data_IF_303734493240
#
_entry.id   IF_303734493240
#
_cell.length_a   1.000
_cell.length_b   1.000
_cell.length_c   1.000
_cell.angle_alpha   90.00
_cell.angle_beta   90.00
_cell.angle_gamma   90.00
#
_symmetry.space_group_name_H-M   'P 1'
#
loop_
_entity.id
_entity.type
_entity.pdbx_description
1 polymer ?
#
# COMPACT_ATOMS: atom_id res chain seq x y z
N UNK A 1 6.30 -9.15 -5.57
CA UNK A 1 5.13 -8.63 -5.19
C UNK A 1 5.43 -8.86 -3.54
N UNK A 2 5.15 -9.67 -2.71
CA UNK A 2 6.07 -9.03 -1.79
C UNK A 2 6.65 -8.28 -1.02
N UNK A 3 7.96 -9.29 -2.01
CA UNK A 3 8.98 -8.75 -1.88
C UNK A 3 9.92 -7.40 -2.36
N UNK A 4 9.03 -6.93 -3.30
CA UNK A 4 9.07 -5.43 -3.73
C UNK A 4 8.06 -4.56 -3.24
N UNK A 5 7.60 -4.32 -2.88
CA UNK A 5 6.32 -4.31 -1.45
C UNK A 5 7.39 -3.57 -0.35
N UNK A 6 7.67 -5.08 0.25
CA UNK A 6 8.99 -5.15 1.45
C UNK A 6 10.09 -4.19 0.86
N UNK A 7 10.87 -4.01 -0.04
CA UNK A 7 11.78 -3.35 -0.38
C UNK A 7 11.11 -2.08 -0.62
N UNK A 8 10.42 -1.76 -0.94
CA UNK A 8 9.62 -0.47 -1.62
C UNK A 8 9.86 1.01 -0.39
N UNK A 9 9.90 2.23 -1.06
CA UNK A 9 9.91 3.11 0.04
C UNK A 9 8.74 3.96 -0.44
N UNK A 10 7.68 4.69 -0.03
CA UNK A 10 7.06 5.75 -0.21
C UNK A 10 6.44 6.55 0.75
N UNK A 11 6.40 7.94 0.71
CA UNK A 11 5.66 9.08 1.51
C UNK A 11 5.39 10.03 0.89
N UNK A 12 4.06 10.66 0.93
CA UNK A 12 3.63 11.94 0.71
C UNK A 12 2.69 12.25 1.12
N UNK A 13 1.40 13.06 -0.12
CA UNK A 13 0.11 13.58 0.42
C UNK A 13 -0.42 12.60 -0.90
N UNK A 14 -1.57 11.29 -0.13
CA UNK A 14 -2.55 11.28 -1.73
C UNK A 14 -2.99 12.61 -2.21
N UNK A 15 -3.12 12.96 -3.35
CA UNK A 15 -3.49 13.19 -4.39
C UNK A 15 -4.45 12.83 -5.54
N UNK A 16 -4.84 11.57 -5.39
CA UNK A 16 -5.81 10.79 -6.48
C UNK A 16 -5.76 9.37 -6.04
N UNK A 17 -7.39 8.74 -6.02
CA UNK A 17 -7.48 7.81 -5.80
C UNK A 17 -8.31 6.92 -7.07
N UNK A 18 -8.08 6.14 -7.81
CA UNK A 18 -9.22 5.28 -8.38
C UNK A 18 -9.20 3.66 -8.66
N UNK A 19 -9.87 3.58 -9.87
CA UNK A 19 -9.87 1.99 -10.31
C UNK A 19 -9.54 2.15 -11.28
N UNK A 20 -8.51 1.67 -11.96
CA UNK A 20 -8.13 1.78 -13.67
C UNK A 20 -9.14 0.52 -14.01
N UNK A 21 -10.06 0.85 -14.79
CA UNK A 21 -10.99 0.04 -15.79
C UNK A 21 -10.29 -0.35 -16.76
N UNK A 22 -9.10 0.30 -17.34
CA UNK A 22 -8.49 -0.07 -18.36
C UNK A 22 -7.60 -1.19 -18.06
N UNK A 23 -6.91 -1.55 -16.76
CA UNK A 23 -6.04 -2.18 -16.57
C UNK A 23 -6.47 -3.14 -15.36
N UNK A 24 -7.63 -3.89 -16.02
CA UNK A 24 -8.50 -5.13 -15.05
C UNK A 24 -8.66 -4.49 -13.77
N UNK A 25 -9.39 -3.36 -13.47
CA UNK A 25 -9.99 -3.07 -12.53
C UNK A 25 -8.85 -2.89 -11.46
N UNK A 26 -7.46 -2.58 -11.81
CA UNK A 26 -6.32 -1.94 -10.38
C UNK A 26 -6.83 -0.87 -9.42
N UNK A 27 -7.02 -1.08 -8.22
CA UNK A 27 -6.92 -0.09 -7.07
C UNK A 27 -5.63 0.50 -7.19
N UNK A 28 -5.45 2.18 -7.78
CA UNK A 28 -4.59 3.15 -7.54
C UNK A 28 -4.93 3.88 -7.27
N UNK A 29 -3.75 4.48 -6.04
CA UNK A 29 -3.36 5.69 -5.64
C UNK A 29 -2.37 6.63 -6.08
N UNK A 30 -2.30 7.90 -6.10
CA UNK A 30 -0.91 8.86 -6.86
C UNK A 30 -0.79 9.62 -5.51
N UNK A 31 0.62 9.42 -4.92
CA UNK A 31 1.13 9.92 -4.12
C UNK A 31 2.60 11.19 -4.76
N UNK A 32 2.03 12.20 -4.06
CA UNK A 32 2.90 13.24 -4.23
C UNK A 32 3.69 13.27 -3.03
N UNK A 33 4.99 13.66 -4.12
CA UNK A 33 6.24 13.84 -2.90
C UNK A 33 6.84 15.13 -3.12
N UNK A 34 7.12 16.13 -2.38
CA UNK A 34 7.84 17.37 -2.83
C UNK A 34 8.99 17.08 -3.45
N UNK A 35 9.60 16.54 -3.15
CA UNK A 35 10.65 16.61 -3.81
C UNK A 35 10.79 15.47 -5.32
N UNK A 36 10.52 14.56 -4.75
CA UNK A 36 10.49 13.71 -5.87
C UNK A 36 9.47 13.33 -6.99
N UNK A 37 8.32 14.55 -6.86
CA UNK A 37 7.33 14.05 -7.54
C UNK A 37 5.67 13.42 -7.31
N UNK A 38 5.40 13.45 -8.29
CA UNK A 38 4.31 11.94 -8.58
C UNK A 38 4.58 10.62 -8.60
N UNK A 39 4.38 9.61 -7.67
CA UNK A 39 4.34 8.33 -7.37
C UNK A 39 3.13 7.38 -7.39
N UNK A 40 2.96 6.90 -8.22
CA UNK A 40 2.07 5.89 -8.73
C UNK A 40 2.07 4.75 -7.97
N UNK A 41 1.14 4.36 -6.60
CA UNK A 41 0.76 3.26 -6.44
C UNK A 41 -0.01 2.46 -6.53
N UNK A 42 0.20 1.05 -6.90
CA UNK A 42 -0.90 -0.07 -7.44
C UNK A 42 -0.90 -1.04 -5.59
N UNK A 43 -2.52 -1.20 -5.91
CA UNK A 43 -3.11 -2.17 -3.91
C UNK A 43 -3.46 -3.38 -4.82
N UNK A 44 -3.31 -3.48 -5.92
CA UNK A 44 -4.17 -5.38 -6.33
C UNK A 44 -3.59 -6.54 -5.74
N UNK A 45 -2.97 -6.22 -4.91
CA UNK A 45 -2.79 -7.51 -4.52
C UNK A 45 -2.89 -7.46 -2.81
N UNK A 46 -3.22 -6.31 -2.22
CA UNK A 46 -3.41 -6.30 -1.05
C UNK A 46 -5.15 -6.25 -0.64
N UNK A 47 -5.47 -6.19 0.42
CA UNK A 47 -7.18 -6.04 0.78
C UNK A 47 -7.54 -4.88 -0.12
N UNK A 48 -8.66 -5.40 -0.53
CA UNK A 48 -9.53 -4.24 -0.56
C UNK A 48 -9.68 -3.49 0.17
N UNK A 49 -9.97 -3.38 1.81
CA UNK A 49 -9.64 -3.02 2.79
C UNK A 49 -8.78 -1.35 3.12
N UNK A 50 -7.40 -2.25 2.86
CA UNK A 50 -6.19 -1.13 2.84
C UNK A 50 -6.59 0.03 1.46
N UNK A 51 -7.47 -0.45 0.36
CA UNK A 51 -7.75 0.33 -0.40
C UNK A 51 -8.74 1.74 -0.22
N UNK A 52 -10.02 1.09 0.27
CA UNK A 52 -11.31 1.85 0.95
C UNK A 52 -11.40 2.85 1.75
N UNK A 53 -9.97 2.72 3.20
CA UNK A 53 -9.80 3.19 3.95
C UNK A 53 -8.91 4.41 3.77
N UNK A 54 -8.08 4.70 2.72
CA UNK A 54 -7.31 5.54 1.87
C UNK A 54 -7.82 6.58 1.56
N UNK A 55 -7.70 7.51 1.86
CA UNK A 55 -8.59 8.98 1.22
C UNK A 55 -7.69 9.71 0.38
N UNK A 56 -8.21 10.56 -0.18
CA UNK A 56 -7.57 11.82 -0.86
C UNK A 56 -7.03 13.25 0.35
N UNK A 57 -6.00 13.41 0.21
CA UNK A 57 -5.96 14.31 1.29
C UNK A 57 -4.76 13.55 2.76
N UNK A 58 -5.59 12.07 2.59
CA UNK A 58 -3.94 11.69 3.87
C UNK A 58 -2.39 11.88 3.47
N UNK A 59 -2.05 12.00 4.63
CA UNK A 59 -0.35 11.93 4.26
C UNK A 59 0.04 9.85 4.91
N UNK A 60 0.97 9.46 4.07
CA UNK A 60 0.88 8.12 3.77
C UNK A 60 2.42 7.98 4.22
N UNK A 61 3.28 6.81 4.57
CA UNK A 61 4.44 6.55 4.77
C UNK A 61 5.12 4.86 5.03
N UNK A 62 5.55 4.51 3.97
CA UNK A 62 6.27 3.10 4.45
C UNK A 62 7.86 3.32 3.96
N UNK A 63 8.28 2.87 4.94
CA UNK A 63 9.86 2.88 5.11
C UNK A 63 10.15 1.79 4.31
N UNK A 64 11.60 1.47 4.03
CA UNK A 64 11.78 0.71 3.05
C UNK A 64 12.02 -0.80 4.21
N UNK A 65 12.25 -1.84 3.43
CA UNK A 65 12.45 -2.88 4.29
C UNK A 65 11.46 -3.45 5.64
N UNK A 66 10.20 -2.89 5.03
CA UNK A 66 8.87 -3.09 6.27
C UNK A 66 7.38 -3.27 5.29
N UNK A 67 7.01 -3.90 5.97
CA UNK A 67 5.48 -4.25 5.31
C UNK A 67 4.53 -2.97 6.04
N UNK A 68 4.93 -2.05 7.26
CA UNK A 68 3.98 -1.12 8.01
C UNK A 68 3.87 0.12 6.97
N UNK A 69 2.69 0.63 6.60
CA UNK A 69 2.04 2.05 6.34
C UNK A 69 1.84 2.60 7.55
N UNK A 70 2.10 4.00 7.33
CA UNK A 70 1.20 5.07 8.28
C UNK A 70 0.68 5.82 7.55
N UNK A 71 -0.63 6.12 7.91
CA UNK A 71 -1.42 7.27 7.43
C UNK A 71 -1.67 7.90 8.70
N UNK A 72 -1.93 9.17 7.81
CA UNK A 72 -1.90 10.75 9.06
C UNK A 72 -3.06 11.54 8.14
N UNK A 73 -4.47 11.85 8.65
CA UNK A 73 -5.05 12.29 8.61
C UNK A 73 -5.25 13.54 9.81
N UNK A 74 -6.21 14.55 8.97
CA UNK A 74 -6.18 15.80 10.14
C UNK A 74 -6.09 15.57 11.79
N UNK A 75 -7.32 14.28 12.42
CA UNK A 75 -7.20 13.99 13.78
C UNK A 75 -7.66 12.48 13.54
N UNK A 76 -6.31 11.97 13.27
CA UNK A 76 -6.47 10.13 13.16
C UNK A 76 -5.09 10.07 12.61
N UNK A 77 -4.23 9.30 13.55
CA UNK A 77 -2.79 8.52 13.03
C UNK A 77 -3.26 7.26 13.12
N UNK A 78 -2.58 6.43 11.97
CA UNK A 78 -3.57 4.79 11.75
C UNK A 78 -1.76 4.01 11.46
N UNK A 79 -1.48 3.28 11.90
CA UNK A 79 -0.42 2.02 11.52
C UNK A 79 -1.35 0.69 11.04
N UNK A 80 -0.61 0.01 9.64
CA UNK A 80 -1.69 -0.37 9.00
C UNK A 80 -0.43 -1.41 8.56
N UNK A 81 -0.54 -2.73 9.17
CA UNK A 81 0.50 -3.84 8.17
C UNK A 81 -0.41 -4.38 7.09
N UNK A 82 0.71 -4.05 6.14
CA UNK A 82 -0.23 -4.34 4.88
C UNK A 82 -0.26 -6.14 4.71
N UNK A 83 -1.46 -6.33 4.25
CA UNK A 83 -1.71 -7.66 3.63
C UNK A 83 -1.60 -8.00 2.64
N UNK A 84 -1.45 -9.06 2.03
CA UNK A 84 -1.60 -9.47 0.79
C UNK A 84 -3.19 -11.09 0.33
N UNK A 85 -3.88 -10.70 0.70
CA UNK A 85 -5.14 -11.46 0.77
C UNK A 85 -5.47 -11.92 -0.72
N UNK A 86 -5.29 -10.95 -1.69
CA UNK A 86 -5.72 -11.63 -2.84
C UNK A 86 -4.64 -12.64 -3.54
N UNK A 87 -3.52 -12.85 -2.98
CA UNK A 87 -2.98 -13.88 -3.74
C UNK A 87 -3.89 -15.34 -4.04
N UNK A 88 -3.75 -16.07 -4.96
CA UNK A 88 -4.06 -17.41 -5.31
C UNK A 88 -3.19 -18.08 -4.12
N UNK A 89 -3.78 -18.82 -3.79
CA UNK A 89 -3.12 -19.72 -2.81
C UNK A 89 -2.34 -18.94 -1.31
N UNK A 90 -3.17 -17.88 -1.07
CA UNK A 90 -2.45 -17.04 0.13
C UNK A 90 -1.90 -17.69 1.45
N UNK A 91 -2.98 -18.84 1.74
CA UNK A 91 -2.12 -19.58 2.85
C UNK A 91 -0.88 -20.15 2.67
N UNK A 92 -0.94 -20.48 1.36
CA UNK A 92 0.75 -21.52 1.61
C UNK A 92 1.78 -20.42 1.06
N UNK A 93 1.36 -19.22 0.37
CA UNK A 93 2.32 -18.31 -0.04
C UNK A 93 2.56 -17.78 1.25
N UNK A 94 1.85 -17.55 2.10
CA UNK A 94 1.86 -16.78 3.78
C UNK A 94 2.21 -17.22 4.66
N UNK A 95 2.32 -18.74 4.35
CA UNK A 95 3.30 -19.50 5.76
C UNK A 95 4.67 -19.60 5.12
N UNK A 96 4.97 -19.71 3.85
CA UNK A 96 6.45 -19.67 3.23
C UNK A 96 6.99 -18.39 3.27
N UNK A 97 6.72 -17.49 3.35
CA UNK A 97 7.04 -16.20 3.22
C UNK A 97 7.84 -15.87 3.84
N UNK A 98 8.93 -15.44 4.11
CA UNK A 98 9.76 -14.69 5.00
C UNK A 98 9.34 -13.32 5.25
N UNK A 99 9.10 -12.76 4.67
CA UNK A 99 8.84 -10.83 4.58
C UNK A 99 7.37 -10.77 5.44
N UNK A 100 6.77 -11.65 5.59
CA UNK A 100 5.30 -11.79 6.21
C UNK A 100 5.68 -12.08 7.59
N UNK A 101 7.06 -12.55 8.16
CA UNK A 101 7.37 -13.25 9.77
C UNK A 101 7.74 -12.58 10.37
N UNK A 102 8.45 -12.08 9.31
CA UNK A 102 9.11 -10.53 10.34
C UNK A 102 8.19 -9.37 11.15
N UNK A 103 8.35 -9.69 12.00
CA UNK A 103 8.00 -8.26 13.00
C UNK A 103 7.84 -6.86 13.04
#
# INVERSE_FOLDING_TARGET
>A
MVHDEYHSKYDGLVIKKYIDKQNRGRPIIIIRNEIFGNNKKDFVFQSNGIFDFIQVGDSISKAKESLILRIKRTNMDTVIKLDFGKIKGSEKYASENQYLKMN
#
